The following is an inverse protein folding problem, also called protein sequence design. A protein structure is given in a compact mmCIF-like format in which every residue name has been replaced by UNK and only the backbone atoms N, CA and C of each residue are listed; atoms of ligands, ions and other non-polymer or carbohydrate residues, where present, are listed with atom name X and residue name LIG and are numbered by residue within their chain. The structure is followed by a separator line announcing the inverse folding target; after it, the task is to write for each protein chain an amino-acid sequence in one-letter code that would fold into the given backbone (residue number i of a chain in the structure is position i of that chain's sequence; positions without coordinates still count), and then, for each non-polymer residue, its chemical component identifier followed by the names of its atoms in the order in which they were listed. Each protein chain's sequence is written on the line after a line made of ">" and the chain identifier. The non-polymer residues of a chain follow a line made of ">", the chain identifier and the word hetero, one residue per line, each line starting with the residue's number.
data_IF_230041193305
#
_entry.id   IF_230041193305
#
_cell.length_a   1.000
_cell.length_b   1.000
_cell.length_c   1.000
_cell.angle_alpha   90.00
_cell.angle_beta   90.00
_cell.angle_gamma   90.00
#
_symmetry.space_group_name_H-M   'P 1'
#
loop_
_entity.id
_entity.type
_entity.pdbx_description
1 polymer ?
#
# COMPACT_ATOMS: atom_id res chain seq x y z
N UNK A 1 3.81 0.07 -11.57
CA UNK A 1 4.05 -0.10 -10.04
C UNK A 1 2.98 -0.66 -9.32
N UNK A 2 2.83 -1.81 -8.84
CA UNK A 2 1.92 -1.96 -7.74
C UNK A 2 2.57 -2.15 -6.27
N UNK A 3 1.87 -1.28 -5.31
CA UNK A 3 1.92 -1.37 -3.86
C UNK A 3 1.47 -2.78 -3.62
N UNK A 4 1.87 -3.88 -3.76
CA UNK A 4 1.42 -5.22 -2.85
C UNK A 4 1.78 -5.18 -1.80
N UNK A 5 0.89 -6.14 -0.91
CA UNK A 5 0.85 -6.25 0.48
C UNK A 5 1.83 -6.70 0.76
N UNK A 6 2.92 -7.05 0.70
CA UNK A 6 3.97 -7.41 1.17
C UNK A 6 4.96 -6.02 1.23
N UNK A 7 5.28 -5.33 -0.06
CA UNK A 7 5.74 -3.95 0.33
C UNK A 7 4.94 -3.04 1.27
N UNK A 8 3.96 -3.23 1.62
CA UNK A 8 2.67 -2.61 1.84
C UNK A 8 2.90 -2.73 3.76
N UNK A 9 3.18 -3.74 3.45
CA UNK A 9 3.72 -4.44 5.24
C UNK A 9 4.95 -4.16 5.62
N UNK A 10 6.29 -3.69 5.26
CA UNK A 10 7.53 -3.14 5.09
C UNK A 10 7.03 -1.32 5.61
N UNK A 11 6.04 -1.38 4.77
CA UNK A 11 5.93 0.29 4.93
C UNK A 11 4.90 0.95 6.25
N UNK A 12 3.72 0.12 6.10
CA UNK A 12 3.51 0.16 7.54
C UNK A 12 4.25 -0.52 8.85
N UNK A 13 5.07 -1.08 9.14
CA UNK A 13 6.13 -0.98 9.91
C UNK A 13 6.96 0.10 9.86
N UNK A 14 7.50 0.72 8.81
CA UNK A 14 7.82 1.93 9.10
C UNK A 14 7.45 3.09 9.04
N UNK A 15 6.27 3.56 8.86
CA UNK A 15 5.10 4.22 9.29
C UNK A 15 4.72 3.95 10.75
N UNK A 16 4.67 3.03 11.44
CA UNK A 16 4.27 2.97 12.64
C UNK A 16 5.52 3.46 13.45
N UNK A 17 6.56 2.90 12.86
CA UNK A 17 8.22 3.48 13.81
C UNK A 17 8.42 4.70 14.17
N UNK A 18 8.43 5.43 13.21
CA UNK A 18 8.49 7.23 13.16
C UNK A 18 7.06 7.87 13.41
N UNK A 19 5.93 7.23 13.60
CA UNK A 19 4.87 8.07 13.73
C UNK A 19 3.71 7.93 14.71
N UNK A 20 4.17 7.17 15.38
CA UNK A 20 3.45 6.30 16.72
C UNK A 20 3.72 7.16 18.02
N UNK A 21 2.34 7.81 18.75
CA UNK A 21 2.09 8.43 19.62
C UNK A 21 2.33 10.04 18.95
N UNK A 22 2.46 10.49 17.42
CA UNK A 22 2.40 11.39 17.06
C UNK A 22 1.26 12.11 16.71
N UNK A 23 1.40 13.83 17.50
CA UNK A 23 0.26 14.52 17.80
C UNK A 23 -0.02 14.86 16.05
N UNK A 24 -1.46 15.29 15.85
CA UNK A 24 -1.79 16.14 14.50
C UNK A 24 -1.90 17.16 14.92
N UNK A 25 -0.88 17.85 14.10
CA UNK A 25 -0.98 19.30 13.34
C UNK A 25 -1.71 20.06 12.85
N UNK A 26 -1.93 19.37 11.58
CA UNK A 26 -2.76 20.42 10.61
C UNK A 26 -3.43 19.00 9.47
N UNK A 27 -3.81 19.62 8.66
CA UNK A 27 -4.74 18.06 7.44
C UNK A 27 -4.92 19.36 6.87
N UNK A 28 -4.63 18.76 5.31
CA UNK A 28 -4.50 19.53 4.10
C UNK A 28 -5.22 18.55 2.88
N UNK A 29 -5.75 18.89 2.25
CA UNK A 29 -6.55 18.15 0.84
C UNK A 29 -5.88 19.18 -0.48
N UNK A 30 -4.44 18.93 -0.92
CA UNK A 30 -4.17 19.61 -1.90
C UNK A 30 -5.04 19.33 -3.66
N UNK A 31 -5.19 18.37 -3.63
CA UNK A 31 -6.39 17.50 -4.56
C UNK A 31 -7.24 16.81 -3.97
N UNK A 32 -8.39 16.34 -5.16
CA UNK A 32 -9.63 15.96 -4.37
C UNK A 32 -9.30 14.51 -3.97
N UNK A 33 -8.40 13.48 -4.22
CA UNK A 33 -8.12 12.31 -3.90
C UNK A 33 -6.92 11.95 -3.05
N UNK A 34 -6.50 13.08 -2.31
CA UNK A 34 -5.08 13.25 -1.69
C UNK A 34 -5.07 14.28 -0.36
N UNK A 35 -4.90 13.10 0.73
CA UNK A 35 -5.01 14.02 2.06
C UNK A 35 -3.13 14.29 2.61
N UNK A 36 -2.81 15.08 2.98
CA UNK A 36 -1.50 15.55 4.04
C UNK A 36 -1.94 15.32 5.33
N UNK A 37 -1.78 14.94 6.03
CA UNK A 37 -1.42 14.85 7.98
C UNK A 37 -0.14 15.03 8.05
N UNK A 38 -0.23 16.36 8.64
CA UNK A 38 0.85 16.94 9.38
C UNK A 38 1.08 16.31 10.66
N UNK A 39 2.14 15.68 11.24
CA UNK A 39 2.43 14.58 12.42
C UNK A 39 3.77 15.01 13.27
N UNK A 40 3.91 15.48 14.20
CA UNK A 40 4.76 16.12 15.07
C UNK A 40 5.17 14.81 16.38
N UNK A 41 6.16 14.23 16.04
CA UNK A 41 6.65 13.41 16.87
C UNK A 41 8.05 13.57 17.25
N UNK A 42 8.43 13.50 18.41
CA UNK A 42 9.44 13.13 19.00
C UNK A 42 10.47 14.89 18.51
N UNK A 43 9.89 15.83 18.92
CA UNK A 43 10.40 16.71 18.23
C UNK A 43 10.17 17.02 16.76
N UNK A 44 10.59 16.56 15.81
CA UNK A 44 10.21 16.29 14.23
C UNK A 44 9.10 16.65 13.82
N UNK A 45 8.93 17.17 12.61
CA UNK A 45 7.90 17.59 11.13
C UNK A 45 7.30 16.48 10.72
N UNK A 46 6.46 15.61 10.18
CA UNK A 46 6.17 14.58 9.65
C UNK A 46 4.77 15.09 8.64
N UNK A 47 5.08 14.36 7.33
CA UNK A 47 4.08 15.03 6.03
C UNK A 47 3.81 13.37 6.02
N UNK A 48 2.91 12.91 6.60
CA UNK A 48 1.77 11.35 5.69
C UNK A 48 1.33 11.79 4.46
N UNK A 49 1.52 11.59 3.36
CA UNK A 49 0.44 11.63 2.09
C UNK A 49 -0.23 10.74 2.11
N UNK A 50 -1.41 10.53 1.71
CA UNK A 50 -2.65 9.17 1.64
C UNK A 50 -2.84 9.91 0.44
N UNK A 51 -2.96 9.33 -1.03
CA UNK A 51 -3.71 9.04 -2.18
C UNK A 51 -4.51 8.23 -2.66
N UNK A 52 -5.69 7.95 -2.77
CA UNK A 52 -6.92 7.56 -3.49
C UNK A 52 -6.84 7.47 -4.71
N UNK A 53 -6.09 8.37 -5.31
CA UNK A 53 -6.17 8.03 -7.02
C UNK A 53 -5.81 7.18 -7.62
N UNK A 54 -6.66 6.54 -8.55
CA UNK A 54 -7.22 5.54 -9.82
C UNK A 54 -5.95 5.22 -10.38
N UNK A 55 -5.17 5.92 -10.54
CA UNK A 55 -3.85 5.57 -11.07
C UNK A 55 -2.44 5.35 -10.50
N UNK A 56 -2.44 5.94 -9.16
CA UNK A 56 -1.34 6.29 -8.10
C UNK A 56 -1.52 6.25 -6.88
N UNK A 57 -2.54 5.08 -6.34
CA UNK A 57 -2.99 4.74 -4.87
C UNK A 57 -1.49 5.07 -4.04
N UNK A 58 -1.54 5.38 -3.04
CA UNK A 58 -0.25 5.48 -1.88
C UNK A 58 -0.60 6.06 -0.81
N UNK A 59 0.45 5.32 0.31
CA UNK A 59 0.52 6.08 1.16
C UNK A 59 2.01 6.28 1.69
N UNK A 60 2.76 7.87 2.15
CA UNK A 60 4.10 7.49 2.32
C UNK A 60 4.58 8.74 3.10
N UNK A 61 5.90 8.84 4.00
CA UNK A 61 6.26 10.02 4.16
C UNK A 61 6.59 11.48 2.66
N UNK A 62 6.48 12.04 2.93
CA UNK A 62 6.67 12.83 2.02
C UNK A 62 7.63 14.42 1.86
N UNK A 63 8.62 14.43 1.49
CA UNK A 63 8.85 16.09 1.73
C UNK A 63 8.40 17.47 0.73
N UNK A 64 7.60 16.86 -0.17
CA UNK A 64 7.05 17.47 -0.96
C UNK A 64 6.02 18.11 -0.64
N UNK A 65 5.92 19.65 -0.90
CA UNK A 65 4.67 20.60 -0.86
C UNK A 65 4.13 20.77 -2.07
N UNK A 66 2.92 20.90 -1.99
CA UNK A 66 1.78 20.62 -2.75
C UNK A 66 1.07 21.83 -2.40
N UNK A 67 0.37 22.70 -3.30
CA UNK A 67 -0.62 24.24 -3.47
C UNK A 67 -2.02 23.81 -2.73
N UNK A 68 -2.29 24.35 -1.96
CA UNK A 68 -3.78 23.52 -0.98
C UNK A 68 -4.96 24.88 -2.08
N UNK A 69 -6.32 23.95 -2.36
CA UNK A 69 -7.22 25.38 -2.67
C UNK A 69 -7.44 25.83 -1.40
N UNK A 70 -8.01 27.03 -2.31
CA UNK A 70 -8.41 28.78 -1.43
C UNK A 70 -9.63 27.73 -0.56
N UNK A 71 -10.13 27.10 -0.87
CA UNK A 71 -11.26 27.05 0.47
C UNK A 71 -10.64 24.96 0.40
N UNK A 72 -10.96 24.75 1.74
CA UNK A 72 -10.67 22.68 1.81
C UNK A 72 -11.93 22.46 1.46
N UNK A 73 -12.00 21.29 0.73
CA UNK A 73 -12.75 20.34 0.64
C UNK A 73 -13.63 20.10 1.80
N UNK A 74 -15.09 19.43 1.98
CA UNK A 74 -15.53 18.91 3.13
C UNK A 74 -15.10 17.62 3.54
N UNK A 75 -14.21 16.87 3.04
CA UNK A 75 -13.57 15.53 3.78
C UNK A 75 -12.36 16.39 4.55
N UNK A 76 -11.28 16.96 4.09
CA UNK A 76 -10.91 17.38 5.00
C UNK A 76 -11.45 18.50 6.07
N UNK A 77 -12.47 18.77 6.08
CA UNK A 77 -13.18 19.73 7.59
C UNK A 77 -13.32 18.91 8.59
N UNK A 78 -13.94 17.80 7.63
CA UNK A 78 -14.56 16.56 8.57
C UNK A 78 -13.13 16.10 9.45
N UNK A 79 -11.94 15.51 8.76
CA UNK A 79 -10.73 15.02 9.26
C UNK A 79 -10.27 15.84 10.26
N UNK A 80 -10.16 17.26 9.64
CA UNK A 80 -9.58 18.70 10.65
C UNK A 80 -10.45 18.85 12.13
N UNK A 81 -11.74 18.66 12.07
CA UNK A 81 -12.50 18.73 13.23
C UNK A 81 -12.29 17.28 14.22
N UNK A 82 -12.01 15.87 13.97
CA UNK A 82 -12.13 15.21 14.57
C UNK A 82 -10.53 14.60 15.04
N UNK A 83 -9.82 14.94 14.54
CA UNK A 83 -7.87 14.60 14.60
C UNK A 83 -7.10 15.39 14.68
N UNK A 84 -7.66 16.86 14.60
CA UNK A 84 -6.25 17.52 14.81
C UNK A 84 -6.26 18.31 16.42
N UNK A 85 -5.05 18.01 17.02
CA UNK A 85 -4.46 17.85 18.42
C UNK A 85 -4.59 16.70 18.94
N UNK A 86 -5.33 15.37 18.37
CA UNK A 86 -5.27 14.07 18.54
C UNK A 86 -3.96 13.71 18.30
N UNK A 87 -3.60 12.00 18.66
CA UNK A 87 -2.70 11.00 18.51
C UNK A 87 -2.72 10.37 17.30
N UNK A 88 -1.84 9.75 16.96
CA UNK A 88 -1.81 8.70 15.91
C UNK A 88 -1.42 7.53 17.02
N UNK A 89 -2.51 6.61 16.95
CA UNK A 89 -2.07 5.50 18.23
C UNK A 89 -1.09 3.98 17.55
N UNK A 90 -1.61 3.88 16.30
CA UNK A 90 -0.67 2.59 15.74
C UNK A 90 -1.05 2.74 14.15
N UNK A 91 -0.46 1.94 13.49
CA UNK A 91 -0.73 1.57 11.77
C UNK A 91 -0.91 0.03 11.98
N UNK A 92 -1.98 -0.82 11.41
CA UNK A 92 -2.32 -1.82 10.89
C UNK A 92 -2.35 -1.87 9.61
N UNK A 93 -2.67 -3.28 9.22
CA UNK A 93 -2.17 -4.26 7.69
C UNK A 93 -3.04 -5.14 8.44
N UNK A 94 -4.74 -5.13 7.53
CA UNK A 94 -5.80 -6.71 7.83
C UNK A 94 -4.85 -8.09 6.65
N UNK A 95 -4.40 -9.08 7.49
CA UNK A 95 -3.61 -10.07 6.86
C UNK A 95 -2.30 -9.05 5.91
N UNK A 96 -2.33 -9.52 4.76
CA UNK A 96 -1.63 -8.70 3.63
C UNK A 96 -2.05 -8.37 2.32
N UNK A 97 -3.63 -7.92 2.99
CA UNK A 97 -4.43 -6.88 1.92
C UNK A 97 -3.68 -5.65 1.57
N UNK A 98 -4.17 -5.17 0.69
CA UNK A 98 -3.86 -3.60 0.34
C UNK A 98 -4.55 -2.81 1.13
N UNK A 99 -4.80 -2.35 2.23
CA UNK A 99 -5.69 -2.09 3.10
C UNK A 99 -4.64 -1.65 4.28
N UNK A 100 -4.55 -0.19 4.76
CA UNK A 100 -3.80 -0.01 5.92
C UNK A 100 -4.96 1.00 6.93
N UNK A 101 -4.91 0.67 8.07
CA UNK A 101 -5.91 1.05 9.22
C UNK A 101 -5.03 2.18 9.99
N UNK A 102 -5.44 3.13 10.06
CA UNK A 102 -4.36 4.18 11.02
C UNK A 102 -5.30 4.32 12.14
N UNK A 103 -5.12 4.16 13.34
CA UNK A 103 -5.56 4.27 14.40
C UNK A 103 -5.39 5.53 15.30
N UNK A 104 -6.55 6.51 15.75
CA UNK A 104 -6.25 7.83 16.41
C UNK A 104 -6.96 7.61 17.61
N UNK A 105 -6.32 8.48 18.55
CA UNK A 105 -7.33 9.21 19.65
C UNK A 105 -6.79 10.75 19.83
N UNK A 106 -8.65 11.10 20.21
CA UNK A 106 -8.73 12.80 19.77
C UNK A 106 -10.03 12.87 20.86
N UNK A 107 -9.74 14.35 21.48
CA UNK A 107 -11.36 14.52 21.88
C UNK A 107 -12.04 14.72 21.09
N UNK A 108 -13.92 14.43 21.54
CA UNK A 108 -14.82 14.82 20.91
C UNK A 108 -15.39 16.41 21.64
N UNK A 109 -16.65 16.39 21.24
CA UNK A 109 -16.86 17.71 21.26
C UNK A 109 -17.54 18.08 22.59
N UNK A 110 -17.39 16.57 23.70
CA UNK A 110 -17.82 17.12 24.87
C UNK A 110 -16.60 16.62 25.95
N UNK A 111 -14.92 16.72 25.55
CA UNK A 111 -13.74 16.89 25.81
C UNK A 111 -13.51 15.39 26.27
N UNK A 112 -14.09 14.62 26.09
CA UNK A 112 -14.03 13.02 25.75
C UNK A 112 -13.02 12.42 24.69
N UNK A 113 -12.28 11.87 25.31
CA UNK A 113 -11.20 11.03 24.31
C UNK A 113 -12.17 9.60 23.89
N UNK A 114 -11.75 9.80 22.65
CA UNK A 114 -12.19 8.81 21.83
C UNK A 114 -11.49 8.49 20.83
N UNK A 115 -11.85 7.25 20.03
CA UNK A 115 -11.09 5.86 18.74
C UNK A 115 -11.52 6.55 18.03
N UNK A 116 -10.67 6.53 16.94
CA UNK A 116 -11.00 6.58 15.59
C UNK A 116 -10.58 5.65 14.58
N UNK A 117 -10.59 5.64 13.47
CA UNK A 117 -9.98 4.94 12.39
C UNK A 117 -9.84 6.03 10.55
N UNK A 118 -8.84 6.04 10.46
CA UNK A 118 -8.86 6.41 9.37
C UNK A 118 -8.09 4.84 8.36
N UNK A 119 -8.86 4.79 7.32
CA UNK A 119 -8.51 3.31 6.49
C UNK A 119 -8.14 4.13 5.17
N UNK A 120 -7.21 3.50 4.39
CA UNK A 120 -7.07 3.21 3.03
C UNK A 120 -7.04 2.49 2.19
N UNK A 121 -7.51 2.54 1.40
CA UNK A 121 -7.99 1.42 0.15
C UNK A 121 -7.32 1.17 -0.77
N UNK A 122 -5.71 0.83 -1.23
CA UNK A 122 -5.41 0.84 -2.46
C UNK A 122 -5.02 -0.30 -3.87
N UNK A 123 -6.18 -0.36 -4.03
CA UNK A 123 -7.29 -0.90 -5.19
C UNK A 123 -7.21 -0.34 -6.52
N UNK A 124 -6.20 0.57 -6.81
CA UNK A 124 -6.73 1.30 -8.25
C UNK A 124 -7.49 2.41 -8.42
N UNK A 125 -8.57 2.01 -9.40
CA UNK A 125 -10.08 2.79 -9.43
C UNK A 125 -10.90 2.72 -8.57
N UNK A 126 -10.55 1.51 -7.61
CA UNK A 126 -11.58 1.57 -6.10
C UNK A 126 -11.17 1.44 -4.88
N UNK A 127 -9.64 2.49 -5.01
CA UNK A 127 -8.98 3.43 -3.84
C UNK A 127 -10.00 4.21 -3.51
N UNK A 128 -9.51 4.27 -1.66
CA UNK A 128 -11.05 4.97 -1.17
C UNK A 128 -9.84 5.52 0.23
N UNK A 129 -9.93 6.82 0.48
CA UNK A 129 -9.84 7.12 1.94
C UNK A 129 -11.16 7.15 3.35
N UNK A 130 -11.45 6.24 3.71
CA UNK A 130 -12.61 6.34 4.65
C UNK A 130 -12.49 6.72 6.01
N UNK A 131 -13.35 7.45 6.93
CA UNK A 131 -13.23 7.64 8.13
C UNK A 131 -14.09 7.51 8.75
N UNK A 132 -13.56 6.82 9.82
CA UNK A 132 -14.73 6.05 10.61
C UNK A 132 -14.50 6.19 12.62
N UNK A 133 -15.80 6.24 12.84
CA UNK A 133 -15.41 6.13 14.48
C UNK A 133 -14.80 4.64 14.84
N UNK A 134 -14.77 4.77 16.51
CA UNK A 134 -14.57 3.34 16.78
C UNK A 134 -15.32 1.81 16.32
N UNK A 135 -15.95 1.89 15.98
CA UNK A 135 -17.58 0.77 16.14
C UNK A 135 -17.18 0.73 14.29
N UNK A 136 -16.94 1.44 13.72
CA UNK A 136 -17.05 1.33 12.33
C UNK A 136 -17.89 1.92 11.67
N UNK A 137 -18.29 2.89 11.97
CA UNK A 137 -19.68 3.95 11.47
C UNK A 137 -18.91 4.69 10.48
N UNK A 138 -18.91 4.94 9.90
CA UNK A 138 -17.81 5.87 8.49
C UNK A 138 -18.47 7.34 8.62
N UNK A 139 -18.02 8.08 9.14
CA UNK A 139 -17.89 9.47 9.40
C UNK A 139 -18.26 10.58 7.68
N UNK A 140 -17.22 9.86 7.04
CA UNK A 140 -16.73 10.44 5.93
C UNK A 140 -15.96 9.82 5.18
N UNK A 141 -15.98 9.99 3.70
CA UNK A 141 -14.85 9.48 2.67
C UNK A 141 -14.76 10.13 1.86
N UNK A 142 -13.35 10.01 0.99
CA UNK A 142 -12.64 10.92 -0.01
C UNK A 142 -13.89 10.44 -1.60
N UNK A 143 -14.39 8.87 -1.24
CA UNK A 143 -15.19 8.72 -2.43
C UNK A 143 -16.17 7.82 -2.17
N UNK A 144 -17.77 9.05 -2.21
CA UNK A 144 -18.88 8.42 -1.86
C UNK A 144 -18.88 6.98 -2.97
N UNK A 145 -19.30 6.11 -2.17
CA UNK A 145 -19.97 4.76 -3.16
C UNK A 145 -21.50 4.56 -2.86
N UNK A 146 -22.13 4.46 -3.31
CA UNK A 146 -23.84 4.21 -3.34
C UNK A 146 -23.98 2.99 -4.20
N UNK A 147 -25.16 2.36 -3.98
CA UNK A 147 -25.72 1.19 -4.29
C UNK A 147 -25.44 1.11 -6.08
N UNK A 148 -25.49 2.60 -6.69
CA UNK A 148 -25.77 2.79 -8.23
C UNK A 148 -24.56 3.00 -8.61
N UNK A 149 -23.45 2.90 -7.81
CA UNK A 149 -21.91 3.22 -8.32
C UNK A 149 -21.54 1.64 -8.10
N UNK A 150 -22.05 0.66 -7.31
CA UNK A 150 -21.53 -0.46 -6.70
C UNK A 150 -22.50 -1.30 -5.95
N UNK A 151 -22.92 -2.57 -6.72
CA UNK A 151 -23.76 -3.65 -5.85
C UNK A 151 -22.95 -4.41 -4.62
N UNK A 152 -21.80 -3.99 -4.50
CA UNK A 152 -21.34 -4.99 -3.57
C UNK A 152 -20.58 -4.37 -2.27
N UNK A 153 -20.49 -3.08 -2.04
CA UNK A 153 -20.63 -2.56 -0.76
C UNK A 153 -20.98 -1.39 -0.82
N UNK A 154 -21.25 -0.66 0.02
CA UNK A 154 -21.83 0.95 -0.26
C UNK A 154 -20.64 1.52 0.75
N UNK A 155 -20.28 3.07 0.43
CA UNK A 155 -19.22 3.34 1.38
C UNK A 155 -19.72 5.02 1.44
N UNK A 156 -21.33 5.21 2.63
CA UNK A 156 -21.38 6.58 2.95
C UNK A 156 -21.70 7.10 4.38
N UNK A 157 -21.34 8.54 4.49
CA UNK A 157 -21.44 8.56 5.60
C UNK A 157 -22.68 8.14 6.69
N UNK A 158 -22.83 7.43 7.68
CA UNK A 158 -23.62 7.04 8.44
C UNK A 158 -23.37 5.11 8.43
N UNK A 159 -23.23 5.22 7.30
CA UNK A 159 -23.51 3.44 6.94
C UNK A 159 -22.02 2.93 7.90
N UNK A 160 -21.78 1.44 8.27
CA UNK A 160 -20.76 0.90 8.66
C UNK A 160 -19.57 0.11 7.40
N UNK A 161 -18.45 0.25 7.86
CA UNK A 161 -17.49 0.02 7.15
C UNK A 161 -17.41 -1.56 6.88
N UNK A 162 -17.52 -1.98 5.77
CA UNK A 162 -17.12 -3.66 5.31
C UNK A 162 -16.31 -3.58 4.68
N UNK A 163 -15.24 -4.77 5.08
CA UNK A 163 -14.09 -4.88 3.74
C UNK A 163 -14.17 -4.95 2.62
N UNK A 164 -13.53 -4.73 1.74
CA UNK A 164 -13.59 -5.04 0.15
C UNK A 164 -13.76 -6.77 0.05
N UNK A 165 -14.64 -7.35 -0.99
CA UNK A 165 -14.92 -8.89 -1.24
C UNK A 165 -13.70 -9.07 -0.87
N UNK A 166 -13.90 -10.51 0.28
CA UNK A 166 -13.00 -11.66 0.08
C UNK A 166 -12.66 -12.37 -1.40
N UNK A 167 -11.43 -12.07 -2.16
CA UNK A 167 -11.02 -13.24 -3.12
C UNK A 167 -10.80 -14.68 -2.63
N UNK A 168 -10.96 -14.84 -1.46
CA UNK A 168 -11.02 -16.57 -1.55
C UNK A 168 -9.36 -16.69 -0.95
N UNK A 169 -8.42 -15.86 -0.92
CA UNK A 169 -7.16 -15.93 -0.95
C UNK A 169 -6.69 -15.85 0.93
N UNK A 170 -5.82 -16.87 0.82
CA UNK A 170 -5.18 -17.00 2.56
C UNK A 170 -3.75 -16.35 2.74
N UNK A 171 -4.24 -15.72 3.53
CA UNK A 171 -3.02 -14.80 4.49
C UNK A 171 -1.18 -15.74 3.91
N UNK A 172 -0.40 -15.51 3.41
CA UNK A 172 0.58 -16.06 3.16
C UNK A 172 1.87 -16.25 4.52
N UNK A 173 1.59 -15.22 4.90
CA UNK A 173 2.52 -15.38 6.38
C UNK A 173 2.38 -16.65 7.13
N UNK A 174 1.26 -17.50 7.29
CA UNK A 174 0.40 -18.14 7.94
C UNK A 174 0.74 -19.93 7.25
N UNK A 175 0.95 -19.53 6.01
CA UNK A 175 0.86 -21.13 5.46
C UNK A 175 2.43 -21.81 5.38
N UNK A 176 2.10 -22.86 5.79
CA UNK A 176 3.58 -23.95 5.94
C UNK A 176 3.74 -24.88 4.58
N UNK A 177 5.19 -24.65 4.48
CA UNK A 177 5.92 -25.66 3.21
C UNK A 177 4.89 -27.10 2.70
N UNK A 178 3.96 -27.59 3.61
CA UNK A 178 3.09 -28.63 3.64
C UNK A 178 2.12 -28.05 2.62
N UNK A 179 1.62 -27.00 3.10
CA UNK A 179 0.29 -26.24 2.56
C UNK A 179 0.59 -25.96 1.28
N UNK A 180 1.69 -25.22 1.19
CA UNK A 180 2.08 -24.68 -0.21
C UNK A 180 2.50 -25.70 -1.35
N UNK A 181 2.87 -26.94 -0.89
CA UNK A 181 3.54 -28.12 -1.19
C UNK A 181 1.88 -28.55 -2.33
N UNK A 182 1.29 -29.15 -1.31
CA UNK A 182 0.12 -29.61 -2.00
C UNK A 182 -1.05 -28.86 -2.73
N UNK A 183 -0.83 -27.26 -2.40
CA UNK A 183 -1.36 -26.32 -3.41
C UNK A 183 -0.84 -26.58 -4.67
N UNK A 184 0.55 -26.54 -5.02
CA UNK A 184 1.46 -26.61 -6.22
C UNK A 184 1.09 -27.89 -6.44
N UNK A 185 1.18 -29.14 -6.06
CA UNK A 185 1.18 -30.65 -6.97
C UNK A 185 -0.39 -30.82 -7.30
N UNK A 186 -1.62 -30.13 -6.09
CA UNK A 186 -3.01 -30.40 -6.69
C UNK A 186 -3.81 -29.31 -8.09
N UNK A 187 -2.97 -28.79 -8.28
CA UNK A 187 -3.63 -28.16 -9.61
C UNK A 187 -2.72 -28.67 -10.92
N UNK A 188 -3.87 -27.83 -11.81
CA UNK A 188 -3.47 -28.31 -13.23
C UNK A 188 -1.92 -28.09 -13.74
N UNK A 189 -1.40 -28.69 -14.13
CA UNK A 189 0.08 -28.47 -14.66
C UNK A 189 0.46 -27.67 -15.84
N UNK A 190 -0.32 -27.34 -16.47
CA UNK A 190 -0.80 -26.37 -17.36
C UNK A 190 -0.77 -24.74 -17.08
N UNK A 191 -0.76 -24.80 -15.23
CA UNK A 191 -0.86 -23.50 -15.03
C UNK A 191 0.57 -23.14 -14.33
N UNK A 192 1.26 -22.15 -14.85
CA UNK A 192 2.52 -21.53 -14.13
C UNK A 192 2.14 -21.65 -12.62
N UNK A 193 3.64 -21.69 -12.04
CA UNK A 193 3.08 -22.34 -10.56
C UNK A 193 3.55 -20.25 -10.09
N UNK A 194 4.09 -19.37 -10.35
CA UNK A 194 3.63 -17.54 -9.72
C UNK A 194 2.49 -17.56 -9.86
N UNK A 195 1.43 -17.84 -10.91
CA UNK A 195 0.05 -17.49 -11.54
C UNK A 195 -0.68 -18.36 -9.99
N UNK A 196 -0.36 -19.34 -9.65
CA UNK A 196 -0.54 -20.39 -8.61
C UNK A 196 -0.77 -19.47 -7.17
N UNK A 197 0.51 -18.98 -6.91
CA UNK A 197 0.81 -18.45 -6.27
C UNK A 197 0.05 -17.41 -5.69
N UNK A 198 0.46 -15.98 -6.87
CA UNK A 198 -0.56 -15.25 -7.14
C UNK A 198 -2.14 -15.25 -6.37
N UNK A 199 -2.76 -16.23 -7.58
CA UNK A 199 -4.29 -16.69 -7.29
C UNK A 199 -4.58 -16.86 -6.04
N UNK A 200 -3.79 -17.76 -5.17
CA UNK A 200 -4.07 -17.98 -4.03
C UNK A 200 -3.74 -17.60 -2.85
N UNK A 201 -2.93 -16.54 -2.82
CA UNK A 201 -2.07 -16.00 -1.46
C UNK A 201 -2.52 -14.17 -1.99
N UNK A 202 -2.92 -13.98 -0.62
CA UNK A 202 -3.49 -12.09 -0.37
C UNK A 202 -2.16 -11.74 -0.65
N UNK A 203 -2.44 -10.26 -0.96
CA UNK A 203 -0.89 -9.56 -0.90
C UNK A 203 0.59 -9.96 -1.73
N UNK A 204 0.42 -11.26 -2.33
CA UNK A 204 1.94 -11.34 -3.57
C UNK A 204 1.36 -11.00 -4.92
N UNK A 205 2.07 -9.88 -5.44
CA UNK A 205 1.93 -10.00 -6.78
C UNK A 205 2.59 -10.67 -7.65
N UNK A 206 2.19 -10.84 -9.12
CA UNK A 206 2.93 -11.17 -9.79
C UNK A 206 4.49 -11.21 -9.97
N UNK A 207 4.86 -10.24 -9.77
CA UNK A 207 6.77 -10.06 -9.88
C UNK A 207 6.91 -10.85 -8.20
N UNK A 208 6.29 -10.46 -7.66
CA UNK A 208 6.72 -11.35 -5.89
C UNK A 208 6.71 -13.21 -6.21
N UNK A 209 5.61 -13.20 -6.91
CA UNK A 209 5.45 -14.88 -7.23
C UNK A 209 6.82 -15.32 -8.20
N UNK A 210 6.64 -14.29 -9.00
CA UNK A 210 8.22 -14.71 -10.11
C UNK A 210 9.36 -14.96 -9.60
N UNK A 211 9.09 -13.92 -8.09
CA UNK A 211 11.19 -13.89 -7.57
C UNK A 211 10.76 -15.43 -6.77
N UNK A 212 10.00 -15.63 -6.35
CA UNK A 212 9.85 -16.94 -5.50
C UNK A 212 9.97 -17.83 -6.39
N UNK A 213 9.43 -18.33 -7.42
CA UNK A 213 9.84 -19.33 -8.44
C UNK A 213 11.23 -19.01 -9.11
N UNK A 214 11.75 -17.94 -9.11
CA UNK A 214 13.28 -17.91 -9.41
C UNK A 214 14.19 -18.23 -8.18
N UNK A 215 13.96 -17.94 -6.81
CA UNK A 215 14.64 -18.16 -5.62
C UNK A 215 14.51 -19.92 -5.53
N UNK A 216 13.72 -20.60 -6.16
CA UNK A 216 13.67 -21.90 -6.00
C UNK A 216 14.82 -23.00 -7.45
N UNK A 217 14.98 -21.97 -8.24
CA UNK A 217 16.10 -22.51 -9.24
C UNK A 217 16.07 -23.41 -9.87
N UNK A 218 14.42 -23.68 -10.21
CA UNK A 218 14.52 -24.87 -10.57
C UNK A 218 14.53 -24.79 -12.05
N UNK A 219 15.57 -25.75 -12.48
CA UNK A 219 15.82 -25.89 -13.77
C UNK A 219 14.81 -26.93 -14.62
N UNK A 220 15.34 -26.14 -16.26
CA UNK A 220 14.71 -26.20 -17.61
C UNK A 220 14.48 -27.53 -17.69
N UNK A 221 13.36 -28.74 -17.28
CA UNK A 221 13.96 -30.14 -17.27
C UNK A 221 13.46 -30.85 -16.30
N UNK A 222 13.87 -30.28 -15.23
CA UNK A 222 13.68 -31.51 -13.73
C UNK A 222 12.28 -31.60 -13.47
N UNK A 223 12.33 -33.02 -12.32
CA UNK A 223 10.91 -33.34 -12.33
C UNK A 223 10.28 -32.43 -11.21
N UNK A 224 9.37 -32.24 -11.83
CA UNK A 224 7.88 -31.61 -11.19
C UNK A 224 8.00 -31.38 -10.10
N UNK A 225 7.69 -32.47 -9.45
CA UNK A 225 7.60 -32.70 -7.59
C UNK A 225 9.07 -32.38 -7.21
N UNK A 226 9.97 -31.97 -7.72
CA UNK A 226 10.86 -31.26 -7.08
C UNK A 226 11.19 -30.17 -6.88
N UNK A 227 10.49 -29.71 -8.10
CA UNK A 227 10.35 -28.21 -8.21
C UNK A 227 9.35 -27.84 -7.33
N UNK A 228 7.94 -28.47 -7.59
CA UNK A 228 7.37 -27.88 -6.45
C UNK A 228 7.65 -27.93 -4.87
N UNK A 229 8.63 -28.73 -4.38
CA UNK A 229 9.12 -29.02 -3.26
C UNK A 229 9.95 -27.85 -3.00
N UNK A 230 11.52 -27.33 -4.19
CA UNK A 230 11.72 -25.99 -4.00
C UNK A 230 10.80 -24.78 -4.25
N UNK A 231 9.92 -24.46 -4.98
CA UNK A 231 9.00 -23.37 -4.72
C UNK A 231 8.72 -23.16 -3.08
N UNK A 232 8.10 -24.15 -2.34
CA UNK A 232 7.66 -24.60 -1.12
C UNK A 232 8.49 -23.98 0.06
N UNK A 233 9.79 -24.22 -0.42
CA UNK A 233 10.94 -24.10 0.28
C UNK A 233 11.16 -22.54 0.19
N UNK A 234 11.37 -21.77 -0.55
CA UNK A 234 11.73 -21.01 -1.25
C UNK A 234 10.52 -19.73 -1.26
N UNK A 235 9.51 -20.37 -1.07
CA UNK A 235 8.00 -19.50 -0.19
C UNK A 235 8.26 -19.27 1.36
N UNK A 236 8.49 -20.41 1.71
CA UNK A 236 8.41 -20.15 2.79
C UNK A 236 9.82 -19.44 3.28
N UNK A 237 11.15 -19.36 3.41
CA UNK A 237 12.00 -18.58 3.21
C UNK A 237 11.53 -17.53 3.43
N UNK A 238 11.04 -16.91 1.75
CA UNK A 238 10.69 -15.74 1.39
C UNK A 238 9.43 -14.77 2.19
N UNK A 239 8.77 -15.73 2.91
CA UNK A 239 7.85 -14.99 3.63
C UNK A 239 8.40 -14.81 5.70
N UNK A 240 9.61 -15.69 5.84
CA UNK A 240 10.22 -15.76 7.19
C UNK A 240 11.39 -14.61 7.02
N UNK A 241 11.68 -13.51 5.76
CA UNK A 241 12.45 -12.64 5.93
C UNK A 241 11.14 -11.21 6.09
N UNK A 242 9.54 -11.32 5.46
CA UNK A 242 9.04 -10.83 5.58
C UNK A 242 8.44 -10.44 7.27
N UNK A 243 8.20 -11.94 7.95
CA UNK A 243 7.93 -12.14 9.24
C UNK A 243 8.57 -11.29 10.44
N UNK A 244 10.42 -11.63 9.67
CA UNK A 244 11.47 -10.98 10.90
C UNK A 244 11.61 -9.35 10.78
N UNK A 245 10.91 -8.60 9.40
CA UNK A 245 10.90 -7.48 9.20
C UNK A 245 12.32 -7.17 8.43
N UNK A 246 12.89 -8.07 7.79
CA UNK A 246 13.86 -7.77 7.20
C UNK A 246 13.69 -7.31 5.31
N UNK A 247 13.63 -5.56 5.99
CA UNK A 247 13.55 -4.71 4.54
C UNK A 247 14.50 -3.89 4.15
N UNK A 248 14.45 -3.92 2.84
CA UNK A 248 15.59 -3.20 2.74
C UNK A 248 15.06 -2.42 0.64
N UNK A 249 14.29 -1.37 0.80
CA UNK A 249 13.77 -0.55 0.04
C UNK A 249 14.65 -0.74 -1.28
N UNK A 250 14.09 -1.19 -2.56
CA UNK A 250 14.69 -1.06 -3.82
C UNK A 250 13.76 -0.59 -4.40
N UNK A 251 14.24 0.72 -4.97
CA UNK A 251 13.78 1.74 -6.65
C UNK A 251 14.06 0.32 -7.70
N UNK A 252 13.63 -0.03 -8.48
CA UNK A 252 13.93 -0.42 -9.92
C UNK A 252 13.68 0.71 -10.94
N UNK A 253 14.52 0.93 -11.75
CA UNK A 253 14.78 1.63 -13.08
C UNK A 253 14.47 0.69 -14.13
N UNK A 254 13.84 1.26 -14.92
CA UNK A 254 13.56 0.41 -16.28
C UNK A 254 14.50 1.42 -17.38
N UNK A 255 13.63 0.84 -18.53
CA UNK A 255 14.91 1.83 -20.07
C UNK A 255 14.94 3.47 -19.56
N UNK A 256 16.38 4.25 -19.69
CA UNK A 256 16.39 5.82 -19.53
C UNK A 256 16.06 5.81 -18.23
N UNK A 257 16.53 5.18 -17.16
CA UNK A 257 16.46 5.10 -15.80
C UNK A 257 15.23 5.42 -15.27
N UNK A 258 13.64 5.54 -15.86
CA UNK A 258 12.47 5.54 -15.79
C UNK A 258 12.26 4.75 -14.21
N UNK A 259 11.36 5.12 -13.50
CA UNK A 259 11.39 4.79 -12.31
C UNK A 259 9.93 3.48 -12.90
N UNK A 260 10.49 2.22 -12.67
CA UNK A 260 9.66 1.42 -13.02
C UNK A 260 8.98 0.47 -11.55
N UNK A 261 9.41 0.12 -10.48
CA UNK A 261 8.61 -0.26 -9.26
C UNK A 261 9.44 -0.52 -8.25
N UNK A 262 8.53 -0.62 -6.90
CA UNK A 262 9.31 -0.58 -5.58
C UNK A 262 9.67 -2.04 -4.92
N UNK A 263 10.55 -2.46 -4.36
CA UNK A 263 10.44 -3.97 -3.84
C UNK A 263 10.77 -3.51 -2.70
N UNK A 264 10.35 -4.20 -1.59
CA UNK A 264 10.56 -4.88 -0.24
C UNK A 264 12.08 -5.11 0.46
N UNK A 265 12.86 -5.47 -0.75
CA UNK A 265 14.27 -6.05 -1.40
C UNK A 265 14.70 -6.55 -1.95
N UNK A 266 15.99 -6.30 -2.58
CA UNK A 266 16.30 -6.90 -3.83
C UNK A 266 15.80 -8.18 -4.15
N UNK A 267 15.12 -8.28 -5.72
CA UNK A 267 14.76 -9.59 -6.14
C UNK A 267 15.57 -9.71 -7.86
N UNK A 268 16.68 -10.98 -7.74
CA UNK A 268 17.13 -11.41 -8.63
C UNK A 268 16.32 -11.77 -10.53
N UNK A 269 15.16 -10.98 -10.35
CA UNK A 269 14.71 -11.45 -11.37
C UNK A 269 14.96 -10.23 -12.85
N UNK A 270 15.39 -8.84 -11.54
CA UNK A 270 15.82 -7.76 -11.92
C UNK A 270 17.23 -7.82 -12.45
N UNK A 271 17.80 -7.27 -13.10
CA UNK A 271 19.59 -6.61 -13.21
C UNK A 271 20.07 -5.89 -11.74
N UNK A 272 21.16 -6.22 -11.12
CA UNK A 272 21.58 -5.51 -10.26
C UNK A 272 21.91 -3.97 -10.70
N UNK A 273 22.24 -3.70 -11.86
CA UNK A 273 22.64 -2.49 -12.49
C UNK A 273 20.89 -1.38 -12.42
N UNK A 274 20.26 -2.50 -12.18
CA UNK A 274 18.74 -1.52 -12.84
C UNK A 274 18.22 -1.18 -11.34
N UNK A 275 18.76 -1.29 -9.94
CA UNK A 275 18.32 -1.60 -8.80
C UNK A 275 19.23 -0.35 -7.82
N UNK A 276 18.64 0.76 -7.07
CA UNK A 276 19.01 1.67 -6.33
C UNK A 276 17.72 1.50 -5.28
N UNK A 277 19.45 1.02 -4.02
CA UNK A 277 18.91 1.02 -2.30
C UNK A 277 18.19 2.30 -1.96
N UNK A 278 17.30 2.12 -1.00
CA UNK A 278 16.91 3.48 0.00
C UNK A 278 16.85 3.22 0.99
N UNK A 279 16.99 4.24 2.02
CA UNK A 279 16.83 4.03 3.64
C UNK A 279 15.33 3.36 4.10
N UNK A 280 14.79 4.18 3.74
CA UNK A 280 12.82 4.27 3.82
C UNK A 280 12.31 4.13 2.32
N UNK A 281 11.11 3.04 2.76
CA UNK A 281 9.89 2.83 1.71
C UNK A 281 9.20 4.61 1.34
N UNK A 282 9.53 5.27 2.15
CA UNK A 282 8.70 6.91 2.09
C UNK A 282 9.85 7.28 1.29
N UNK A 283 11.02 7.18 1.44
CA UNK A 283 12.01 7.81 0.55
C UNK A 283 12.22 7.21 -1.07
N UNK A 284 12.50 6.10 -1.34
CA UNK A 284 11.83 5.22 -2.53
C UNK A 284 10.83 5.86 -3.59
N UNK A 285 9.42 5.69 -2.55
CA UNK A 285 7.81 6.48 -3.18
C UNK A 285 7.87 7.77 -3.24
N UNK A 286 8.80 8.46 -2.67
CA UNK A 286 9.04 10.01 -2.89
C UNK A 286 10.03 10.16 -4.18
N UNK A 287 10.80 9.66 -3.98
CA UNK A 287 11.63 9.51 -5.23
C UNK A 287 10.80 9.21 -6.60
N UNK A 288 10.28 7.96 -6.58
CA UNK A 288 9.90 7.51 -7.48
C UNK A 288 8.63 8.42 -8.10
N UNK A 289 8.00 9.15 -7.45
CA UNK A 289 6.68 9.53 -7.42
C UNK A 289 6.95 11.15 -8.51
N UNK A 290 7.96 11.43 -7.45
CA UNK A 290 8.97 12.83 -8.01
C UNK A 290 9.11 13.02 -9.49
N UNK A 291 9.97 11.65 -9.32
CA UNK A 291 10.94 11.64 -10.83
C UNK A 291 9.33 11.10 -11.95
N UNK A 292 8.37 10.62 -11.77
CA UNK A 292 7.16 10.43 -12.59
C UNK A 292 6.76 11.58 -12.51
N UNK A 293 5.67 12.45 -12.65
CA UNK A 293 4.93 13.83 -11.76
C UNK A 293 6.20 14.74 -13.28
N UNK A 294 7.48 14.40 -12.67
CA UNK A 294 8.30 15.73 -13.23
C UNK A 294 7.93 15.24 -15.00
N UNK A 295 8.24 13.76 -15.27
CA UNK A 295 8.21 13.24 -16.65
C UNK A 295 6.61 13.41 -17.42
N UNK A 296 5.95 13.20 -16.38
CA UNK A 296 4.77 13.63 -17.04
C UNK A 296 4.27 15.03 -17.58
N UNK A 297 4.92 15.96 -16.47
CA UNK A 297 4.59 17.49 -16.80
C UNK A 297 5.77 17.96 -18.33
N UNK A 298 6.55 17.26 -18.45
CA UNK A 298 7.51 17.23 -19.96
C UNK A 298 6.67 16.85 -20.69
N UNK A 299 6.18 16.10 -20.65
CA UNK A 299 5.33 14.84 -21.77
C UNK A 299 4.19 15.92 -22.42
N UNK A 300 3.79 16.67 -21.01
CA UNK A 300 2.21 17.43 -21.45
C UNK A 300 3.11 18.38 -22.21
N UNK A 301 3.82 19.35 -21.57
CA UNK A 301 4.85 20.71 -22.32
C UNK A 301 4.92 20.30 -23.68
N UNK A 302 5.62 19.06 -24.13
CA UNK A 302 6.02 18.69 -25.20
C UNK A 302 5.04 18.47 -26.26
N UNK A 303 4.17 17.60 -25.77
CA UNK A 303 3.11 17.47 -27.19
C UNK A 303 2.02 18.46 -27.11
N UNK A 304 1.92 19.71 -26.24
CA UNK A 304 1.33 21.10 -26.78
C UNK A 304 2.11 21.51 -28.00
N UNK A 305 3.44 21.54 -27.63
CA UNK A 305 4.55 22.40 -28.11
C UNK A 305 4.49 21.65 -29.82
N UNK A 306 3.90 19.98 -29.88
CA UNK A 306 3.93 19.96 -31.37
C UNK A 306 2.28 19.69 -31.41
N UNK A 307 1.52 20.22 -31.21
CA UNK A 307 -0.02 20.62 -31.87
C UNK A 307 -0.17 22.17 -32.18
N UNK A 308 1.00 23.15 -32.01
CA UNK A 308 0.89 24.44 -32.17
C UNK A 308 2.35 24.44 -33.74
#
# INVERSE_FOLDING_TARGET
>A
MSLDGVLLSGLAGELQSVLENGRIDRIYQPEKDEIHILIRNNGQNYRLLLSASSSHPRIHLTCQDKANPLSPPMFCMVLRKHLIGGRLLSISQPGLDRILILHFESLDEMGDWTKKKLIIEIMGRHSNIIFTDQDGKILDSVKHVSKNISRVREVLPGKYYTDPPSQGKSDPRGAGREQVLSLLTSQNHNIPPERILADHFTGISRTTAEEICRMAACESGGQQADCAERIASAFTDFFSKIREGLFQPILVLGEQNKPKDILPFSYGIYPSGQMKSYPSFSDALDDYFATRDRMERIQQRTSHLRKV
#
